data_IF_897946546481
#
_entry.id   IF_897946546481
#
_cell.length_a   1.000
_cell.length_b   1.000
_cell.length_c   1.000
_cell.angle_alpha   90.00
_cell.angle_beta   90.00
_cell.angle_gamma   90.00
#
_symmetry.space_group_name_H-M   'P 1'
#
loop_
_entity.id
_entity.type
_entity.pdbx_description
1 polymer ?
#
# COMPACT_ATOMS: atom_id res chain seq x y z
N UNK A 1 7.95 -0.66 -8.62
CA UNK A 1 8.77 -1.88 -7.95
C UNK A 1 7.85 -2.03 -7.17
N UNK A 2 8.23 -3.82 -6.37
CA UNK A 2 7.25 -4.24 -5.47
C UNK A 2 5.53 -4.87 -6.18
N UNK A 3 5.07 -4.77 -7.32
CA UNK A 3 4.06 -5.35 -7.78
C UNK A 3 4.26 -6.70 -8.37
N UNK A 4 3.17 -7.79 -7.94
CA UNK A 4 3.85 -9.23 -8.89
C UNK A 4 4.06 -9.76 -7.90
N UNK A 5 5.14 -10.46 -9.02
CA UNK A 5 6.70 -11.46 -8.83
C UNK A 5 7.42 -10.91 -7.65
N UNK A 6 7.64 -9.63 -7.96
CA UNK A 6 8.44 -8.94 -7.31
C UNK A 6 8.09 -8.35 -5.62
N UNK A 7 6.52 -8.10 -5.96
CA UNK A 7 6.39 -7.99 -4.47
C UNK A 7 6.31 -9.61 -3.51
N UNK A 8 6.07 -10.94 -4.07
CA UNK A 8 6.56 -11.95 -3.74
C UNK A 8 7.37 -12.31 -3.20
N UNK A 9 8.69 -12.03 -4.35
CA UNK A 9 10.18 -12.09 -3.51
C UNK A 9 10.40 -11.02 -2.49
N UNK A 10 10.14 -10.00 -2.32
CA UNK A 10 10.39 -9.35 -1.27
C UNK A 10 9.33 -10.19 -0.03
N UNK A 11 8.26 -10.57 -0.05
CA UNK A 11 7.39 -10.84 1.60
C UNK A 11 8.85 -11.72 1.64
N UNK A 12 8.46 -13.08 0.54
CA UNK A 12 9.83 -14.30 1.03
C UNK A 12 11.01 -13.84 1.58
N UNK A 13 11.85 -12.87 0.85
CA UNK A 13 13.15 -12.41 2.05
C UNK A 13 13.16 -11.93 2.75
N UNK A 14 11.52 -10.54 2.78
CA UNK A 14 11.48 -10.30 4.63
C UNK A 14 11.56 -11.23 5.60
N UNK A 15 11.48 -12.57 5.54
CA UNK A 15 11.34 -13.64 6.74
C UNK A 15 10.26 -13.07 7.85
N UNK A 16 8.61 -12.48 7.67
CA UNK A 16 8.16 -12.12 8.35
C UNK A 16 6.72 -13.17 8.43
N UNK A 17 6.27 -13.33 9.46
CA UNK A 17 4.87 -13.76 9.84
C UNK A 17 4.08 -13.58 9.05
N UNK A 18 2.17 -14.21 8.49
CA UNK A 18 1.60 -13.39 7.79
C UNK A 18 0.87 -12.27 8.56
N UNK A 19 0.86 -12.95 9.80
CA UNK A 19 0.36 -11.51 10.49
C UNK A 19 1.13 -10.04 11.00
N UNK A 20 2.22 -10.13 10.57
CA UNK A 20 2.83 -9.15 10.58
C UNK A 20 2.66 -8.21 9.59
N UNK A 21 2.85 -9.40 8.37
CA UNK A 21 2.56 -9.12 6.96
C UNK A 21 1.07 -8.11 6.68
N UNK A 22 0.34 -8.63 7.29
CA UNK A 22 -1.03 -8.23 7.35
C UNK A 22 -1.15 -6.85 7.79
N UNK A 23 -0.23 -6.90 8.64
CA UNK A 23 -0.26 -5.26 9.80
C UNK A 23 0.26 -4.11 8.92
N UNK A 24 1.54 -4.57 8.69
CA UNK A 24 2.51 -3.81 7.15
C UNK A 24 1.02 -3.01 6.00
N UNK A 25 0.01 -4.46 5.61
CA UNK A 25 -1.16 -3.75 4.65
C UNK A 25 -1.58 -2.99 5.10
N UNK A 26 -2.48 -2.87 6.52
CA UNK A 26 -3.38 -1.85 7.39
C UNK A 26 -2.48 -0.85 7.46
N UNK A 27 -1.21 -0.70 7.98
CA UNK A 27 -0.60 0.79 8.08
C UNK A 27 -0.39 1.21 6.49
N UNK A 28 -0.13 0.38 5.00
CA UNK A 28 -0.36 0.71 3.52
C UNK A 28 -1.92 1.71 3.88
N UNK A 29 -2.79 1.03 4.04
CA UNK A 29 -4.32 1.28 3.66
C UNK A 29 -4.40 2.77 4.57
N UNK A 30 -4.55 2.72 5.92
CA UNK A 30 -4.54 4.36 6.81
C UNK A 30 -4.08 5.02 5.83
N UNK A 31 -3.01 5.10 5.56
CA UNK A 31 -2.14 6.23 4.75
C UNK A 31 -2.41 6.52 3.48
N UNK A 32 -3.24 5.46 2.83
CA UNK A 32 -3.92 5.56 1.53
C UNK A 32 -5.27 6.40 1.61
N UNK A 33 -5.92 6.04 2.79
CA UNK A 33 -6.96 6.37 3.33
C UNK A 33 -7.04 8.10 3.80
N UNK A 34 -5.62 8.25 4.43
CA UNK A 34 -5.49 9.88 5.22
C UNK A 34 -5.35 10.45 3.78
N UNK A 35 -4.06 10.13 2.64
CA UNK A 35 -3.52 10.95 1.90
C UNK A 35 -4.84 11.17 0.52
N UNK A 36 -6.01 10.44 0.59
CA UNK A 36 -6.57 10.88 -0.64
C UNK A 36 -7.58 11.56 -0.43
N UNK A 37 -8.50 12.00 0.72
CA UNK A 37 -9.30 12.96 0.72
C UNK A 37 -8.36 14.62 0.74
N UNK A 38 -7.13 14.53 2.13
CA UNK A 38 -6.29 15.64 2.39
C UNK A 38 -6.09 15.86 1.36
N UNK A 39 -5.61 15.86 0.46
CA UNK A 39 -4.76 15.70 -0.68
C UNK A 39 -5.62 16.12 -2.32
N UNK A 40 -6.70 16.09 -2.22
CA UNK A 40 -7.50 15.61 -3.12
C UNK A 40 -7.56 16.51 -4.39
N UNK A 41 -7.42 17.78 -3.73
CA UNK A 41 -7.57 19.07 -5.19
C UNK A 41 -6.52 19.78 -5.12
N UNK A 42 -5.57 19.59 -4.26
CA UNK A 42 -3.93 20.17 -3.81
C UNK A 42 -2.80 19.47 -4.04
N UNK A 43 -2.58 18.27 -4.04
CA UNK A 43 -1.44 17.68 -4.82
C UNK A 43 -1.60 15.92 -5.37
N UNK A 44 -2.31 15.79 -6.73
CA UNK A 44 -2.38 15.06 -7.71
C UNK A 44 -1.42 13.83 -7.82
N UNK A 45 -0.27 14.04 -7.41
CA UNK A 45 1.10 12.97 -7.35
C UNK A 45 0.54 12.18 -5.93
N UNK A 46 0.37 12.78 -4.97
CA UNK A 46 -0.35 12.08 -3.60
C UNK A 46 -1.61 11.24 -3.58
N UNK A 47 -2.47 12.48 -4.81
CA UNK A 47 -3.96 11.25 -4.85
C UNK A 47 -3.52 9.92 -5.45
N UNK A 48 -2.33 10.11 -6.41
CA UNK A 48 -2.19 8.85 -7.31
C UNK A 48 -1.61 7.54 -6.24
N UNK A 49 -0.83 8.35 -5.54
CA UNK A 49 -0.18 7.80 -4.01
C UNK A 49 -1.50 6.78 -3.56
N UNK A 50 -2.40 7.66 -3.09
CA UNK A 50 -3.07 7.06 -2.06
C UNK A 50 -4.07 6.19 -3.08
N UNK A 51 -4.77 6.52 -4.04
CA UNK A 51 -5.01 5.49 -4.83
C UNK A 51 -4.33 3.90 -5.14
N UNK A 52 -3.11 4.05 -5.45
CA UNK A 52 -2.19 3.14 -5.76
C UNK A 52 -2.35 2.35 -4.65
N UNK A 53 -1.75 2.69 -3.14
CA UNK A 53 -1.79 2.11 -1.72
C UNK A 53 -3.39 1.71 -1.24
N UNK A 54 -4.69 1.94 -1.60
CA UNK A 54 -6.33 1.58 -1.45
C UNK A 54 -5.80 -0.16 -2.36
N UNK A 55 -5.43 0.48 -3.51
CA UNK A 55 -5.67 -0.92 -4.74
C UNK A 55 -4.89 -2.09 -4.31
N UNK A 56 -3.44 -1.57 -3.93
CA UNK A 56 -2.64 -2.59 -3.28
C UNK A 56 -3.03 -3.81 -2.08
N UNK A 57 -3.95 -2.64 -1.47
CA UNK A 57 -4.37 -3.92 -0.52
C UNK A 57 -5.84 -4.46 -0.79
N UNK A 58 -6.44 -3.73 -1.47
CA UNK A 58 -8.43 -4.26 -1.74
C UNK A 58 -8.51 -4.95 -2.72
N UNK A 59 -7.89 -4.87 -3.71
CA UNK A 59 -8.34 -5.26 -5.17
C UNK A 59 -6.81 -6.39 -5.96
N UNK A 60 -5.79 -6.10 -5.62
CA UNK A 60 -4.61 -7.02 -5.78
C UNK A 60 -4.78 -8.64 -4.86
#
# INVERSE_FOLDING_TARGET
LFSGKSRQVFKDELGVDEDTWRRGQGWALSIGLIILPYYLHTNPGLVAVGKRLINEVLFT
#
